data_IF_813727250286
#
_entry.id   IF_813727250286
#
_cell.length_a   1.000
_cell.length_b   1.000
_cell.length_c   1.000
_cell.angle_alpha   90.00
_cell.angle_beta   90.00
_cell.angle_gamma   90.00
#
_symmetry.space_group_name_H-M   'P 1'
#
loop_
_entity.id
_entity.type
_entity.pdbx_description
1 polymer ?
#
# COMPACT_ATOMS: atom_id res chain seq x y z
N UNK A 1 0.10 16.10 13.17
CA UNK A 1 1.49 15.90 12.80
C UNK A 1 1.83 14.89 11.39
N UNK A 2 0.53 14.47 11.17
CA UNK A 2 0.60 13.17 10.36
C UNK A 2 0.67 13.73 9.05
N UNK A 3 0.45 15.21 9.17
CA UNK A 3 0.68 15.93 7.88
C UNK A 3 1.95 16.44 7.46
N UNK A 4 2.71 16.18 8.75
CA UNK A 4 4.55 16.56 8.07
C UNK A 4 4.88 15.15 7.09
N UNK A 5 4.26 14.25 6.85
CA UNK A 5 4.32 13.00 6.17
C UNK A 5 4.07 13.00 4.80
N UNK A 6 5.29 13.08 3.94
CA UNK A 6 4.71 13.37 2.48
C UNK A 6 3.84 12.44 1.88
N UNK A 7 3.78 11.23 2.37
CA UNK A 7 2.45 9.98 1.61
C UNK A 7 1.09 10.44 2.38
N UNK A 8 0.57 11.09 3.07
CA UNK A 8 -0.57 11.41 3.97
C UNK A 8 -0.60 12.72 2.99
N UNK A 9 0.38 13.66 2.38
CA UNK A 9 0.52 14.97 1.96
C UNK A 9 0.38 14.86 0.11
N UNK A 10 1.15 14.31 -0.11
CA UNK A 10 1.01 14.22 -1.95
C UNK A 10 0.53 12.94 -2.50
N UNK A 11 0.43 11.66 -1.90
CA UNK A 11 0.14 10.37 -2.39
C UNK A 11 -1.58 9.94 -2.14
N UNK A 12 -2.01 10.58 -0.94
CA UNK A 12 -3.39 10.88 -1.03
C UNK A 12 -4.80 11.04 -1.87
N UNK A 13 -4.23 11.61 -2.41
CA UNK A 13 -5.64 11.97 -4.16
C UNK A 13 -4.95 10.95 -4.72
N UNK A 14 -4.26 10.26 -4.86
CA UNK A 14 -4.26 9.03 -5.72
C UNK A 14 -4.99 7.58 -4.72
N UNK A 15 -6.23 7.59 -4.28
CA UNK A 15 -6.93 6.85 -3.29
C UNK A 15 -6.55 5.32 -4.51
N UNK A 16 -6.01 4.56 -3.14
CA UNK A 16 -5.21 2.77 -3.49
C UNK A 16 -5.59 2.17 -1.94
N UNK A 17 -5.29 1.10 -2.24
CA UNK A 17 -4.89 0.10 -0.99
C UNK A 17 -4.68 0.24 0.07
N UNK A 18 -3.58 1.38 0.13
CA UNK A 18 -2.54 1.35 1.00
C UNK A 18 -3.21 2.22 1.87
N UNK A 19 -4.10 3.38 1.28
CA UNK A 19 -4.59 4.30 2.07
C UNK A 19 -5.77 3.98 2.72
N UNK A 20 -6.93 2.84 2.25
CA UNK A 20 -8.28 2.34 2.46
C UNK A 20 -7.46 1.29 3.57
N UNK A 21 -6.32 0.70 3.68
CA UNK A 21 -5.42 0.12 5.59
C UNK A 21 -5.44 1.33 6.36
N UNK A 22 -4.87 2.51 6.18
CA UNK A 22 -5.27 3.71 7.48
C UNK A 22 -6.15 3.65 8.36
N UNK A 23 -7.55 3.37 7.84
CA UNK A 23 -8.51 3.77 9.07
C UNK A 23 -8.85 2.06 9.57
N UNK A 24 -8.16 0.99 9.07
CA UNK A 24 -8.26 -0.39 9.40
C UNK A 24 -7.16 -0.79 10.24
N UNK A 25 -6.36 0.04 9.95
CA UNK A 25 -5.19 0.01 10.83
C UNK A 25 -5.07 0.35 12.25
N UNK A 26 -5.42 1.60 12.25
CA UNK A 26 -6.16 2.40 13.76
C UNK A 26 -6.94 1.76 14.19
N UNK A 27 -8.14 1.39 13.67
CA UNK A 27 -9.17 0.60 14.05
C UNK A 27 -9.25 -0.56 14.91
N UNK A 28 -7.52 -1.76 14.49
CA UNK A 28 -7.44 -2.58 15.08
C UNK A 28 -6.83 -2.25 16.03
N UNK A 29 -5.93 -1.14 16.02
CA UNK A 29 -5.11 -0.67 17.31
C UNK A 29 -6.22 -0.39 18.57
N UNK A 30 -7.08 -0.19 17.96
CA UNK A 30 -8.10 0.43 18.80
C UNK A 30 -8.69 -0.37 19.34
N UNK A 31 -9.37 -1.30 18.91
CA UNK A 31 -10.26 -2.36 19.48
C UNK A 31 -8.72 -3.32 20.37
N UNK A 32 -7.74 -3.23 19.42
CA UNK A 32 -7.13 -4.12 20.45
C UNK A 32 -6.77 -3.14 21.68
N UNK A 33 -6.64 -2.43 21.97
CA UNK A 33 -6.29 -1.45 23.70
C UNK A 33 -7.69 -2.12 24.19
N UNK A 34 -8.65 -1.65 23.26
CA UNK A 34 -9.71 -1.80 24.43
C UNK A 34 -10.02 -3.57 24.74
N UNK A 35 -10.33 -4.13 24.04
CA UNK A 35 -9.98 -5.80 24.26
C UNK A 35 -9.36 -6.02 25.78
N UNK A 36 -8.19 -5.57 25.61
CA UNK A 36 -7.16 -6.03 26.56
C UNK A 36 -7.89 -4.94 27.54
N UNK A 37 -8.39 -3.58 27.84
CA UNK A 37 -8.54 -3.06 29.22
C UNK A 37 -9.93 -3.85 29.63
N UNK A 38 -10.64 -3.69 28.54
CA UNK A 38 -11.99 -3.87 29.16
C UNK A 38 -12.88 -5.69 28.78
N UNK A 39 -11.88 -6.17 28.40
CA UNK A 39 -12.06 -7.25 27.94
C UNK A 39 -13.66 -7.58 27.51
N UNK A 40 -14.60 -6.76 27.07
CA UNK A 40 -15.79 -7.08 26.52
C UNK A 40 -15.52 -8.09 25.39
N UNK A 41 -16.55 -9.20 25.03
CA UNK A 41 -16.67 -10.30 24.05
C UNK A 41 -17.16 -9.18 22.42
N UNK A 42 -17.57 -8.45 22.48
CA UNK A 42 -18.21 -6.97 21.44
C UNK A 42 -16.48 -6.81 20.76
N UNK A 43 -15.65 -5.95 21.75
CA UNK A 43 -14.50 -5.60 21.65
C UNK A 43 -13.51 -6.39 20.68
N UNK A 44 -13.83 -7.88 21.08
CA UNK A 44 -12.56 -9.01 20.62
C UNK A 44 -13.34 -8.86 19.52
N UNK A 45 -14.44 -9.23 19.28
CA UNK A 45 -15.43 -9.26 17.77
C UNK A 45 -15.11 -7.93 16.57
N UNK A 46 -15.09 -6.63 17.33
CA UNK A 46 -14.61 -5.92 16.38
C UNK A 46 -13.07 -5.49 15.92
N UNK A 47 -11.99 -5.78 16.78
CA UNK A 47 -11.06 -6.31 16.30
C UNK A 47 -10.46 -7.41 15.36
N UNK A 48 -11.22 -8.66 15.55
CA UNK A 48 -11.41 -9.76 14.43
C UNK A 48 -11.93 -9.03 13.14
N UNK A 49 -12.75 -8.38 13.27
CA UNK A 49 -13.39 -7.55 11.75
C UNK A 49 -12.59 -6.96 11.20
N UNK A 50 -12.04 -5.92 12.08
CA UNK A 50 -11.03 -4.98 11.31
C UNK A 50 -9.57 -5.51 11.02
N UNK A 51 -9.11 -6.49 11.61
CA UNK A 51 -8.00 -7.04 11.44
C UNK A 51 -8.05 -8.11 10.02
N UNK A 52 -9.47 -8.71 10.09
CA UNK A 52 -9.51 -9.15 8.37
C UNK A 52 -10.07 -8.72 7.46
N UNK A 53 -10.72 -7.18 7.20
CA UNK A 53 -10.90 -6.69 6.85
C UNK A 53 -9.37 -5.85 6.21
N UNK A 54 -8.60 -5.25 6.87
CA UNK A 54 -7.13 -5.19 6.74
C UNK A 54 -6.13 -6.05 6.38
N UNK A 55 -6.56 -7.29 6.58
CA UNK A 55 -5.50 -8.10 5.83
C UNK A 55 -6.15 -8.61 4.89
N UNK A 56 -7.30 -8.39 3.96
CA UNK A 56 -8.17 -8.39 2.90
C UNK A 56 -7.57 -7.56 1.94
N UNK A 57 -7.59 -5.77 2.68
CA UNK A 57 -6.96 -4.85 1.44
C UNK A 57 -5.52 -5.22 1.26
N UNK A 58 -5.03 -5.79 1.85
CA UNK A 58 -3.18 -6.18 1.46
C UNK A 58 -2.65 -6.59 2.46
N UNK A 59 -2.01 -7.82 2.38
CA UNK A 59 -1.69 -8.83 3.05
C UNK A 59 -0.20 -8.32 3.71
N UNK A 60 0.37 -6.92 3.35
CA UNK A 60 1.49 -6.13 4.38
C UNK A 60 0.73 -6.33 5.98
N UNK A 61 -0.60 -6.12 5.63
CA UNK A 61 -1.28 -5.92 7.41
C UNK A 61 -0.97 -7.14 8.27
N UNK A 62 -0.23 -8.56 8.03
CA UNK A 62 -0.06 -9.22 8.33
C UNK A 62 1.03 -8.91 9.52
N UNK A 63 1.98 -7.30 9.17
CA UNK A 63 2.97 -7.25 10.10
C UNK A 63 2.48 -6.91 11.47
N UNK A 64 1.22 -5.71 11.61
CA UNK A 64 0.72 -5.14 12.46
C UNK A 64 0.30 -6.45 13.27
N UNK A 65 -0.30 -7.42 12.69
CA UNK A 65 -1.09 -8.67 13.53
C UNK A 65 -0.21 -9.74 14.41
N UNK A 66 0.98 -9.64 13.52
CA UNK A 66 1.87 -10.41 14.16
C UNK A 66 2.72 -9.69 15.40
N UNK A 67 2.41 -8.27 15.14
CA UNK A 67 3.60 -7.35 16.18
C UNK A 67 1.96 -7.39 17.41
N UNK A 68 1.13 -6.97 17.27
CA UNK A 68 0.02 -7.08 18.39
C UNK A 68 0.35 -9.01 19.44
N UNK A 69 0.07 -9.54 18.17
CA UNK A 69 0.33 -10.93 18.77
C UNK A 69 1.71 -11.35 19.45
N UNK A 70 2.64 -10.57 19.54
CA UNK A 70 3.88 -10.54 19.99
C UNK A 70 3.70 -10.04 21.82
N UNK A 71 2.74 -8.61 21.40
CA UNK A 71 2.12 -7.79 22.62
C UNK A 71 1.44 -8.76 23.89
N UNK A 72 0.37 -9.33 22.96
CA UNK A 72 -0.59 -10.74 23.58
C UNK A 72 0.35 -11.42 24.36
N UNK A 73 1.46 -12.34 23.42
CA UNK A 73 2.46 -13.03 24.47
C UNK A 73 3.18 -11.95 25.66
N UNK A 74 3.84 -11.37 25.83
CA UNK A 74 4.21 -10.24 26.43
C UNK A 74 3.64 -9.94 27.31
N UNK A 75 2.41 -9.87 27.50
CA UNK A 75 0.99 -9.68 28.27
C UNK A 75 1.06 -10.43 29.52
N UNK A 76 0.74 -12.15 28.63
CA UNK A 76 0.51 -13.10 29.06
C UNK A 76 1.61 -13.74 30.03
N UNK A 77 3.07 -13.25 29.77
CA UNK A 77 4.26 -13.32 30.61
C UNK A 77 4.13 -12.67 31.49
N UNK A 78 3.71 -11.34 31.71
CA UNK A 78 3.73 -10.25 32.89
C UNK A 78 2.60 -10.60 33.73
N UNK A 79 1.26 -10.68 33.65
CA UNK A 79 0.03 -10.98 34.46
C UNK A 79 -0.28 -11.90 34.60
N UNK A 80 0.88 -13.35 34.35
CA UNK A 80 0.33 -14.87 34.26
C UNK A 80 -1.07 -14.87 34.08
N UNK A 81 -2.17 -14.51 33.30
CA UNK A 81 -3.21 -14.76 33.18
C UNK A 81 -3.56 -14.76 31.43
N UNK A 82 -4.15 -15.84 31.17
CA UNK A 82 -4.74 -16.16 29.75
C UNK A 82 -6.27 -15.59 29.38
N UNK A 83 -6.16 -14.72 28.86
CA UNK A 83 -8.01 -14.04 28.28
C UNK A 83 -7.70 -15.06 27.39
N UNK A 84 -9.23 -16.05 26.87
CA UNK A 84 -9.09 -16.70 26.23
C UNK A 84 -10.33 -16.46 24.94
N UNK A 85 -10.81 -14.69 25.47
CA UNK A 85 -11.72 -13.99 24.72
C UNK A 85 -11.13 -13.57 23.19
N UNK A 86 -9.73 -13.80 23.60
CA UNK A 86 -9.14 -13.23 22.05
C UNK A 86 -9.60 -14.09 20.78
N UNK A 87 -9.90 -15.97 21.28
CA UNK A 87 -10.62 -16.49 20.27
C UNK A 87 -11.62 -16.26 19.25
N UNK A 88 -12.41 -15.51 20.14
CA UNK A 88 -13.57 -14.55 19.28
C UNK A 88 -12.87 -13.69 18.12
N UNK A 89 -11.75 -13.21 18.14
CA UNK A 89 -10.60 -12.42 17.08
C UNK A 89 -10.51 -13.13 16.23
N UNK A 90 -10.18 -14.28 16.55
CA UNK A 90 -9.26 -15.55 15.61
C UNK A 90 -10.47 -16.03 14.81
N UNK A 91 -11.75 -16.46 15.40
CA UNK A 91 -13.26 -16.80 15.09
C UNK A 91 -13.04 -16.05 13.71
N UNK A 92 -13.80 -14.68 14.27
CA UNK A 92 -14.15 -13.85 13.23
C UNK A 92 -13.35 -13.40 12.23
N UNK A 93 -11.39 -13.36 12.16
CA UNK A 93 -10.80 -13.17 11.10
C UNK A 93 -11.26 -14.50 10.33
N UNK A 94 -10.77 -15.35 10.63
CA UNK A 94 -10.92 -16.69 9.96
C UNK A 94 -12.96 -16.82 9.00
N UNK A 95 -13.27 -16.43 9.61
CA UNK A 95 -15.24 -15.92 9.14
C UNK A 95 -15.33 -15.66 7.91
N UNK A 96 -14.50 -13.88 8.02
CA UNK A 96 -14.36 -12.82 7.77
C UNK A 96 -13.36 -13.37 6.11
N UNK A 97 -12.39 -14.10 6.23
CA UNK A 97 -11.45 -14.22 5.11
C UNK A 97 -11.66 -15.63 4.73
N UNK A 98 -12.09 -16.91 5.52
CA UNK A 98 -12.59 -18.12 4.87
C UNK A 98 -12.44 -17.71 3.10
N UNK A 99 -13.87 -17.19 2.63
CA UNK A 99 -13.79 -17.32 0.86
C UNK A 99 -12.74 -16.62 0.27
N UNK A 100 -11.46 -15.81 0.85
CA UNK A 100 -10.46 -15.33 0.13
C UNK A 100 -9.96 -16.04 0.11
N UNK A 101 -9.48 -16.81 1.19
CA UNK A 101 -8.44 -18.38 1.22
C UNK A 101 -8.93 -19.46 0.40
N UNK A 102 -10.66 -19.76 0.44
CA UNK A 102 -11.24 -20.54 -0.57
C UNK A 102 -10.48 -19.91 -2.30
N UNK A 103 -10.84 -18.56 -2.48
CA UNK A 103 -10.29 -18.28 -4.02
C UNK A 103 -8.99 -18.32 -4.25
N UNK A 104 -8.16 -18.17 -2.77
CA UNK A 104 -6.42 -18.15 -3.47
C UNK A 104 -6.28 -19.85 -3.89
N UNK A 105 -7.06 -20.76 -3.28
CA UNK A 105 -6.31 -22.44 -3.25
C UNK A 105 -7.32 -22.54 -4.93
N UNK A 106 -8.06 -21.75 -5.26
CA UNK A 106 -8.87 -22.44 -6.69
C UNK A 106 -8.16 -21.42 -7.76
N UNK A 107 -7.18 -20.51 -7.16
CA UNK A 107 -6.32 -19.45 -8.50
C UNK A 107 -5.36 -19.59 -8.62
N UNK A 108 -4.74 -20.63 -7.73
CA UNK A 108 -3.56 -20.90 -7.71
C UNK A 108 -2.34 -20.43 -6.93
N UNK A 109 -2.87 -19.26 -6.04
CA UNK A 109 -2.56 -18.15 -5.26
C UNK A 109 -1.24 -17.29 -6.17
N UNK A 110 -2.42 -16.81 -7.02
CA UNK A 110 -2.31 -15.69 -8.09
C UNK A 110 -1.72 -14.64 -6.94
N UNK A 111 -2.44 -13.97 -5.67
CA UNK A 111 -2.07 -12.97 -5.44
C UNK A 111 -0.82 -13.39 -4.79
N UNK A 112 -0.47 -14.22 -4.24
CA UNK A 112 0.57 -14.08 -3.60
C UNK A 112 2.40 -14.24 -4.30
N UNK A 113 1.74 -14.97 -5.43
CA UNK A 113 2.68 -14.94 -6.22
C UNK A 113 3.25 -13.74 -7.30
N UNK A 114 1.97 -12.76 -7.31
CA UNK A 114 1.98 -11.32 -7.80
C UNK A 114 2.86 -10.80 -6.83
N UNK A 115 2.52 -10.77 -5.14
CA UNK A 115 3.29 -10.22 -4.31
C UNK A 115 4.69 -10.36 -4.45
N UNK A 116 5.02 -11.81 -4.34
CA UNK A 116 6.47 -12.38 -4.07
C UNK A 116 7.32 -11.50 -5.21
N UNK A 117 6.83 -11.54 -7.33
CA UNK A 117 7.44 -10.94 -8.19
C UNK A 117 7.13 -9.36 -8.21
N UNK A 118 6.74 -9.00 -7.02
CA UNK A 118 6.39 -7.52 -7.60
C UNK A 118 7.58 -6.72 -6.06
N UNK A 119 7.96 -7.92 -5.26
CA UNK A 119 8.94 -7.82 -4.27
C UNK A 119 10.69 -7.87 -4.72
N UNK A 120 10.31 -8.11 -6.17
CA UNK A 120 11.85 -8.81 -6.92
C UNK A 120 12.58 -10.29 -6.72
N UNK A 121 11.93 -11.13 -6.13
CA UNK A 121 12.42 -12.00 -5.57
C UNK A 121 12.45 -13.27 -6.69
N UNK A 122 12.68 -13.00 -7.97
CA UNK A 122 12.83 -13.91 -9.35
C UNK A 122 13.98 -14.19 -9.42
N UNK A 123 14.89 -12.93 -8.88
CA UNK A 123 16.61 -12.93 -9.01
C UNK A 123 16.88 -12.88 -7.81
N UNK A 124 17.58 -14.37 -7.33
CA UNK A 124 18.31 -14.36 -6.43
C UNK A 124 19.96 -13.30 -6.86
N UNK A 125 19.88 -12.19 -5.92
CA UNK A 125 21.17 -11.33 -5.81
C UNK A 125 21.69 -10.98 -4.42
N UNK A 126 22.95 -11.67 -3.71
CA UNK A 126 22.95 -11.69 -2.27
C UNK A 126 22.81 -9.93 -2.22
N UNK A 127 24.02 -9.05 -3.00
CA UNK A 127 23.63 -7.64 -2.58
C UNK A 127 22.35 -7.38 -2.40
N UNK A 128 21.01 -7.74 -2.68
CA UNK A 128 20.03 -7.49 -2.33
C UNK A 128 19.46 -7.14 -1.31
N UNK A 129 20.52 -8.18 -0.19
CA UNK A 129 19.72 -8.54 0.76
C UNK A 129 20.55 -7.49 1.77
N UNK A 130 21.35 -6.78 1.05
CA UNK A 130 21.94 -5.28 1.89
C UNK A 130 21.46 -3.72 1.87
N UNK A 131 21.43 -3.91 -0.38
CA UNK A 131 21.18 -2.51 -0.72
C UNK A 131 19.59 -2.53 -0.70
N UNK A 132 18.63 -3.53 -0.91
CA UNK A 132 17.36 -3.19 -0.82
C UNK A 132 16.87 -2.29 0.76
N UNK A 133 17.33 -3.29 2.26
CA UNK A 133 16.97 -2.40 3.22
C UNK A 133 17.73 -0.76 3.13
N UNK A 134 18.66 -0.68 2.65
CA UNK A 134 19.56 0.11 3.14
C UNK A 134 18.95 1.35 2.45
N UNK A 135 18.52 1.24 1.16
CA UNK A 135 17.78 2.12 0.04
C UNK A 135 16.31 2.62 0.93
N UNK A 136 15.71 1.49 0.93
CA UNK A 136 14.31 1.17 2.29
C UNK A 136 14.56 2.81 3.14
N UNK A 137 15.74 2.39 4.56
CA UNK A 137 15.63 3.01 5.37
C UNK A 137 15.88 4.23 4.75
N UNK A 138 16.91 5.07 3.96
CA UNK A 138 16.92 5.91 2.99
C UNK A 138 15.93 6.61 2.88
N UNK A 139 15.24 6.09 2.20
CA UNK A 139 13.81 6.20 1.85
C UNK A 139 12.90 6.86 2.71
N UNK A 140 12.71 6.42 4.02
CA UNK A 140 12.14 6.37 4.76
C UNK A 140 12.08 7.82 6.02
N UNK A 141 13.54 8.07 5.82
CA UNK A 141 14.03 8.59 6.66
C UNK A 141 13.72 10.74 5.80
N UNK A 142 13.93 10.50 4.33
CA UNK A 142 13.63 11.68 3.44
C UNK A 142 11.54 11.67 3.66
N UNK A 143 11.09 10.88 3.11
CA UNK A 143 9.52 11.03 3.68
C UNK A 143 8.93 11.52 5.54
N UNK A 144 9.61 11.50 5.87
CA UNK A 144 9.98 11.91 7.33
C UNK A 144 10.64 12.97 7.52
N UNK A 145 11.11 13.39 6.85
CA UNK A 145 11.83 15.32 6.58
C UNK A 145 10.84 16.15 7.53
N UNK A 146 10.19 16.20 6.68
CA UNK A 146 8.96 17.38 6.71
C UNK A 146 8.64 17.42 8.32
N UNK A 147 7.92 15.99 8.86
CA UNK A 147 7.61 15.38 10.14
C UNK A 147 8.70 15.87 11.07
N UNK A 148 10.17 15.69 10.93
CA UNK A 148 11.21 15.61 11.83
C UNK A 148 11.23 17.22 11.42
N UNK A 149 11.06 17.73 10.79
CA UNK A 149 11.32 19.68 10.55
C UNK A 149 9.95 20.34 12.29
N UNK A 150 9.09 19.52 11.79
CA UNK A 150 8.32 20.06 12.76
C UNK A 150 7.47 19.86 14.27
N UNK A 151 8.80 18.54 14.33
CA UNK A 151 8.86 17.92 15.91
C UNK A 151 10.08 18.30 16.35
N UNK A 152 11.25 18.89 15.25
CA UNK A 152 12.50 19.68 16.13
C UNK A 152 12.40 21.42 16.18
N UNK A 153 11.09 21.73 15.64
CA UNK A 153 10.80 23.24 16.17
C UNK A 153 10.11 23.16 17.43
N UNK A 154 9.33 22.00 18.21
CA UNK A 154 8.94 21.78 18.95
C UNK A 154 9.59 21.13 20.42
N UNK A 155 11.00 20.86 19.88
CA UNK A 155 11.53 20.67 21.02
C UNK A 155 12.74 21.60 21.04
N UNK A 156 12.66 21.69 22.59
CA UNK A 156 13.82 22.76 23.82
C UNK A 156 15.37 21.93 23.46
N UNK A 157 15.50 20.76 23.96
CA UNK A 157 16.50 19.63 23.66
C UNK A 157 16.66 18.21 23.03
N UNK A 158 17.17 17.73 22.55
CA UNK A 158 17.00 16.16 22.42
C UNK A 158 17.65 15.54 23.82
N UNK A 159 16.69 15.30 24.47
CA UNK A 159 16.79 14.30 25.75
C UNK A 159 15.79 13.66 25.51
N UNK A 160 16.60 12.20 24.85
CA UNK A 160 15.15 10.78 24.07
C UNK A 160 15.40 9.96 25.66
N UNK A 161 14.84 10.05 26.70
CA UNK A 161 14.10 9.43 27.49
C UNK A 161 13.46 7.92 26.77
N UNK A 162 13.63 6.85 26.96
CA UNK A 162 12.84 5.50 27.23
C UNK A 162 12.40 4.69 27.88
N UNK A 163 11.35 5.02 28.79
CA UNK A 163 10.90 4.44 29.62
C UNK A 163 9.84 3.14 29.44
N UNK A 164 11.04 1.84 29.52
CA UNK A 164 10.61 0.90 29.43
C UNK A 164 10.05 -0.03 30.43
N UNK A 165 9.40 0.88 31.08
CA UNK A 165 8.94 0.38 32.75
C UNK A 165 7.10 0.81 32.31
N UNK A 166 7.37 1.74 31.24
CA UNK A 166 5.45 2.37 30.90
C UNK A 166 4.97 1.22 29.93
N UNK A 167 4.19 0.56 30.22
CA UNK A 167 3.37 -0.11 29.65
C UNK A 167 2.33 0.26 28.37
N UNK A 168 2.35 2.04 28.31
CA UNK A 168 1.65 2.30 27.21
C UNK A 168 2.98 2.67 26.21
N UNK A 169 4.42 3.07 26.64
CA UNK A 169 5.55 3.29 25.76
C UNK A 169 5.93 1.52 25.04
N UNK A 170 5.92 0.66 25.98
CA UNK A 170 6.02 -1.10 25.67
C UNK A 170 4.89 -1.29 24.70
N UNK A 171 3.61 -0.80 24.55
CA UNK A 171 2.63 -0.73 23.73
C UNK A 171 2.88 -0.32 22.07
N UNK A 172 3.12 0.83 22.06
CA UNK A 172 3.62 1.76 21.28
C UNK A 172 5.20 1.50 20.47
N UNK A 173 5.63 0.68 21.25
CA UNK A 173 7.21 -0.01 20.77
C UNK A 173 6.11 -1.33 19.91
N UNK A 174 5.47 -1.91 20.29
CA UNK A 174 5.18 -3.45 19.48
C UNK A 174 3.71 -3.02 18.22
N UNK A 175 3.19 -1.80 18.85
CA UNK A 175 2.21 -1.32 17.50
C UNK A 175 3.16 -0.24 16.31
N UNK A 176 3.90 0.73 16.61
CA UNK A 176 4.48 1.28 15.61
C UNK A 176 6.10 0.83 15.54
N UNK A 177 6.46 0.32 15.97
CA UNK A 177 8.46 0.12 15.61
C UNK A 177 8.31 -1.07 15.19
N UNK A 178 7.77 -2.36 15.87
CA UNK A 178 8.12 -3.78 15.99
C UNK A 178 7.53 -4.36 14.31
N UNK A 179 6.14 -3.71 13.72
CA UNK A 179 5.65 -4.00 12.34
C UNK A 179 6.74 -3.46 11.56
N UNK A 180 7.34 -2.17 11.46
CA UNK A 180 8.65 -1.68 10.80
C UNK A 180 9.83 -2.73 10.40
N UNK A 181 10.57 -3.05 11.89
CA UNK A 181 11.19 -3.82 12.22
C UNK A 181 10.95 -5.12 11.06
N UNK A 182 9.96 -5.93 11.42
CA UNK A 182 9.64 -7.32 10.98
C UNK A 182 9.69 -6.74 9.06
N UNK A 183 9.31 -5.78 8.22
CA UNK A 183 9.17 -5.56 7.17
C UNK A 183 10.83 -5.18 7.14
N UNK A 184 11.44 -4.94 7.50
CA UNK A 184 13.00 -4.50 7.73
C UNK A 184 14.00 -5.66 7.46
N UNK A 185 13.44 -7.23 8.32
CA UNK A 185 13.95 -8.44 8.55
C UNK A 185 13.95 -9.17 7.53
N UNK A 186 12.44 -8.91 6.68
CA UNK A 186 12.35 -9.22 5.98
C UNK A 186 12.90 -8.80 4.79
N UNK A 187 13.32 -7.58 4.36
CA UNK A 187 13.85 -7.65 3.43
C UNK A 187 14.93 -7.89 3.37
N UNK A 188 15.98 -7.91 4.71
CA UNK A 188 16.87 -8.58 4.86
C UNK A 188 17.45 -9.70 4.25
N UNK A 189 16.08 -10.50 5.05
CA UNK A 189 15.84 -12.20 4.95
C UNK A 189 16.13 -12.82 3.04
N UNK A 190 15.35 -12.02 3.20
CA UNK A 190 14.88 -12.01 0.96
C UNK A 190 15.58 -11.49 0.08
N UNK A 191 15.71 -10.70 0.41
CA UNK A 191 16.83 -9.80 -0.48
C UNK A 191 15.36 -8.46 -1.27
N UNK A 192 13.84 -9.18 -0.95
CA UNK A 192 13.36 -8.33 -1.53
C UNK A 192 13.06 -7.04 -1.26
N UNK A 193 13.00 -5.74 -2.59
CA UNK A 193 12.74 -4.46 -2.44
C UNK A 193 11.15 -4.52 -2.12
N UNK A 194 11.11 -4.01 -0.53
CA UNK A 194 10.03 -2.92 -0.20
C UNK A 194 9.75 -1.54 -0.44
N UNK A 195 8.41 -1.10 -1.53
CA UNK A 195 8.32 -0.18 -1.77
C UNK A 195 7.81 1.00 -1.37
N UNK A 196 8.10 2.14 -1.01
CA UNK A 196 8.25 2.97 -0.15
C UNK A 196 6.31 3.22 0.31
N UNK A 197 5.67 3.39 -0.72
CA UNK A 197 4.25 3.62 -0.08
C UNK A 197 3.57 2.70 0.40
N UNK A 198 4.17 1.60 0.58
CA UNK A 198 3.25 0.29 1.22
C UNK A 198 3.50 0.60 2.65
N UNK A 199 4.53 1.76 3.24
CA UNK A 199 4.53 1.90 4.57
C UNK A 199 3.44 3.05 5.05
N UNK A 200 2.67 3.02 4.42
CA UNK A 200 1.61 4.28 4.60
C UNK A 200 0.81 4.25 5.94
N UNK A 201 0.25 3.23 6.30
CA UNK A 201 -0.35 2.82 7.44
C UNK A 201 0.45 2.77 8.50
N UNK A 202 1.56 2.73 8.43
CA UNK A 202 2.92 2.04 9.65
C UNK A 202 3.10 3.50 10.51
N UNK A 203 2.46 4.87 9.78
CA UNK A 203 2.89 5.71 10.16
C UNK A 203 2.03 6.72 10.94
N UNK A 204 0.87 5.37 10.96
CA UNK A 204 -0.12 6.05 11.64
C UNK A 204 -0.36 6.64 13.27
N UNK A 205 0.90 5.73 13.98
CA UNK A 205 1.40 6.15 15.61
C UNK A 205 2.71 7.33 15.06
N UNK A 206 3.07 7.58 14.11
CA UNK A 206 4.36 7.95 14.68
C UNK A 206 4.23 9.46 15.47
N UNK A 207 3.47 10.18 15.12
CA UNK A 207 3.15 11.70 16.12
C UNK A 207 3.37 11.30 17.81
N UNK A 208 2.15 10.10 17.62
CA UNK A 208 2.19 9.66 19.25
C UNK A 208 2.97 9.37 19.87
N UNK A 209 4.35 8.63 19.14
CA UNK A 209 5.24 7.75 19.78
C UNK A 209 6.67 9.15 19.41
N UNK A 210 6.54 9.90 18.66
CA UNK A 210 7.35 11.30 18.71
C UNK A 210 7.03 12.00 20.53
N UNK A 211 5.68 12.30 20.44
CA UNK A 211 5.32 12.85 21.06
C UNK A 211 6.07 12.80 22.79
N UNK A 212 5.33 11.12 22.48
CA UNK A 212 5.53 10.06 24.03
C UNK A 212 7.01 10.36 24.64
N UNK A 213 8.00 9.90 23.17
CA UNK A 213 9.43 10.29 23.50
C UNK A 213 10.24 11.52 24.16
N UNK A 214 9.68 12.52 23.51
CA UNK A 214 9.76 14.24 24.01
C UNK A 214 8.71 15.03 24.91
N UNK A 215 7.85 14.54 25.03
CA UNK A 215 7.20 15.20 26.55
C UNK A 215 7.57 16.00 27.14
N UNK A 216 8.51 15.72 28.11
CA UNK A 216 9.44 16.30 28.79
C UNK A 216 10.74 17.88 28.24
N UNK A 217 10.78 17.83 27.17
CA UNK A 217 10.83 18.32 26.38
C UNK A 217 10.44 19.65 24.93
N UNK A 218 9.33 19.28 25.23
CA UNK A 218 8.41 19.76 24.19
C UNK A 218 8.56 21.43 25.18
N UNK A 219 8.12 22.28 24.06
CA UNK A 219 8.46 23.87 24.39
C UNK A 219 7.30 24.32 23.58
N UNK A 220 6.14 24.34 24.55
CA UNK A 220 4.78 25.02 23.84
C UNK A 220 4.44 27.02 23.35
N UNK A 221 5.88 27.44 23.94
CA UNK A 221 6.02 28.71 23.68
C UNK A 221 6.65 29.11 22.14
N UNK A 222 7.18 27.40 21.60
CA UNK A 222 7.24 27.27 20.22
C UNK A 222 6.15 26.76 19.15
N UNK A 223 4.74 27.01 19.71
CA UNK A 223 3.89 25.93 19.05
C UNK A 223 3.39 27.32 17.92
N UNK A 224 3.48 28.84 18.34
CA UNK A 224 3.16 29.69 16.82
C UNK A 224 4.02 29.45 15.42
N UNK A 225 5.63 29.26 15.45
CA UNK A 225 6.20 28.52 14.45
C UNK A 225 5.81 27.72 13.96
N UNK A 226 5.47 25.82 14.75
CA UNK A 226 5.06 25.15 14.42
C UNK A 226 3.63 24.93 13.69
N UNK A 227 2.68 25.75 14.52
CA UNK A 227 1.27 26.12 13.39
C UNK A 227 1.94 26.89 12.22
N UNK A 228 2.77 27.94 12.14
CA UNK A 228 2.53 28.88 10.81
C UNK A 228 3.62 27.84 10.12
N UNK A 229 4.39 26.64 10.15
CA UNK A 229 4.98 25.92 9.81
C UNK A 229 4.10 24.99 8.44
N UNK A 230 3.40 24.42 9.67
CA UNK A 230 2.14 23.07 9.59
C UNK A 230 1.08 23.98 8.34
N UNK A 231 1.07 24.77 8.59
CA UNK A 231 0.06 25.64 7.27
C UNK A 231 0.62 25.94 5.91
N UNK A 232 1.98 26.04 5.93
CA UNK A 232 3.12 26.55 5.29
C UNK A 232 2.14 25.43 4.09
N UNK A 233 2.70 23.68 5.25
CA UNK A 233 2.86 22.63 4.42
C UNK A 233 1.33 22.25 3.82
N UNK A 234 0.25 22.71 3.99
CA UNK A 234 -0.78 22.16 4.36
C UNK A 234 -1.62 23.79 2.93
N UNK A 235 -0.73 24.66 2.90
CA UNK A 235 -1.09 25.32 1.34
C UNK A 235 -0.30 24.46 0.08
N UNK A 236 1.33 24.28 1.10
CA UNK A 236 2.21 23.95 -0.43
C UNK A 236 2.32 22.61 -0.82
N UNK A 237 1.63 21.36 -0.28
CA UNK A 237 1.68 20.32 -0.77
C UNK A 237 0.09 20.32 -1.85
N UNK A 238 -1.14 20.78 -1.40
CA UNK A 238 -1.86 20.58 -2.72
C UNK A 238 -1.29 21.24 -4.06
N UNK A 239 -0.48 22.47 -3.74
CA UNK A 239 -0.40 23.50 -4.40
C UNK A 239 0.61 22.60 -5.51
N UNK A 240 1.80 22.09 -5.52
CA UNK A 240 2.85 20.95 -5.51
C UNK A 240 2.04 20.19 -6.25
N UNK A 241 1.24 19.51 -6.02
CA UNK A 241 0.53 17.86 -6.85
C UNK A 241 -0.53 18.81 -7.25
N UNK A 242 -0.91 19.77 -7.30
CA UNK A 242 -1.38 20.34 -8.66
C UNK A 242 -1.14 20.94 -9.74
N UNK A 243 0.28 21.66 -9.43
CA UNK A 243 1.32 21.59 -10.94
C UNK A 243 2.14 20.68 -11.37
N UNK A 244 2.11 19.58 -9.88
CA UNK A 244 2.45 18.25 -10.94
C UNK A 244 1.63 17.70 -11.69
N UNK A 245 0.13 17.59 -11.39
CA UNK A 245 -0.54 16.84 -12.28
C UNK A 245 -0.93 17.52 -13.59
N UNK A 246 -0.31 19.19 -13.95
CA UNK A 246 -0.37 19.93 -14.84
C UNK A 246 0.58 19.46 -15.48
N UNK A 247 1.44 19.60 -15.32
CA UNK A 247 3.11 19.31 -16.31
C UNK A 247 3.53 17.91 -16.34
N UNK A 248 2.88 16.86 -15.71
CA UNK A 248 3.25 15.22 -15.90
C UNK A 248 1.67 14.50 -15.80
N UNK A 249 1.63 13.61 -16.90
CA UNK A 249 0.95 12.47 -16.59
C UNK A 249 0.62 11.95 -15.54
N UNK A 250 -0.54 12.66 -15.00
CA UNK A 250 -0.87 11.92 -13.43
C UNK A 250 -1.76 11.13 -13.69
N UNK A 251 -1.92 9.69 -12.87
CA UNK A 251 -2.69 8.43 -12.71
C UNK A 251 -4.44 9.52 -12.49
N UNK A 252 -4.76 10.66 -11.70
CA UNK A 252 -5.74 10.93 -11.33
C UNK A 252 -6.23 12.07 -12.47
N UNK A 253 -5.15 12.42 -13.38
CA UNK A 253 -5.78 13.32 -14.98
C UNK A 253 -6.17 12.02 -16.01
N UNK A 254 -5.77 11.17 -15.83
CA UNK A 254 -6.17 10.14 -17.09
C UNK A 254 -7.66 9.70 -17.41
N UNK A 255 -7.53 10.19 -18.84
CA UNK A 255 -8.68 10.46 -19.42
C UNK A 255 -9.23 8.63 -19.97
N UNK A 256 -9.27 7.90 -19.09
CA UNK A 256 -9.77 6.70 -19.47
C UNK A 256 -11.18 6.44 -20.09
N UNK A 257 -12.31 7.25 -19.98
CA UNK A 257 -13.18 6.65 -20.67
C UNK A 257 -13.38 7.18 -21.67
N UNK A 258 -12.67 8.42 -22.45
CA UNK A 258 -12.47 8.91 -23.67
C UNK A 258 -11.43 8.21 -24.12
N UNK A 259 -10.35 7.44 -23.83
CA UNK A 259 -9.50 6.97 -24.52
C UNK A 259 -10.28 5.10 -24.62
N UNK A 260 -10.91 4.84 -23.77
CA UNK A 260 -11.69 3.77 -24.41
C UNK A 260 -12.85 3.74 -25.47
N UNK A 261 -13.52 4.83 -25.61
CA UNK A 261 -14.48 4.98 -26.44
C UNK A 261 -13.88 4.98 -28.13
N UNK A 262 -12.51 5.88 -28.16
CA UNK A 262 -11.62 5.91 -29.14
C UNK A 262 -11.47 4.74 -29.56
N UNK A 263 -10.58 3.51 -28.91
CA UNK A 263 -10.38 2.71 -28.80
C UNK A 263 -11.65 1.55 -29.46
N UNK A 264 -12.48 2.01 -28.94
CA UNK A 264 -13.83 1.02 -29.39
C UNK A 264 -14.22 0.86 -30.78
N UNK A 265 -14.18 2.83 -31.09
CA UNK A 265 -14.29 3.46 -32.35
C UNK A 265 -13.40 3.05 -33.25
N UNK A 266 -11.95 2.61 -33.18
CA UNK A 266 -11.33 2.51 -34.16
C UNK A 266 -11.66 0.73 -34.12
N UNK A 267 -12.03 0.22 -32.97
CA UNK A 267 -12.06 -1.67 -32.70
C UNK A 267 -13.21 -2.07 -34.15
N UNK A 268 -13.86 -1.27 -33.70
CA UNK A 268 -15.23 -1.34 -34.83
C UNK A 268 -14.57 -1.16 -36.59
N UNK A 269 -14.19 -0.20 -36.85
CA UNK A 269 -13.45 -0.28 -37.77
C UNK A 269 -12.62 -1.36 -38.33
N UNK A 270 -11.87 -1.87 -37.40
CA UNK A 270 -10.79 -2.93 -37.44
C UNK A 270 -11.35 -4.51 -37.45
N UNK A 271 -12.58 -5.01 -36.50
CA UNK A 271 -13.03 -6.22 -36.57
C UNK A 271 -14.79 -5.50 -36.08
N UNK A 272 -15.30 -6.51 -36.46
CA UNK A 272 -16.97 -7.12 -36.05
C UNK A 272 -17.03 -7.72 -34.81
N UNK A 273 -15.94 -8.51 -34.05
CA UNK A 273 -16.07 -8.76 -32.94
C UNK A 273 -15.67 -7.75 -32.20
N UNK A 274 -16.98 -8.14 -30.90
CA UNK A 274 -16.40 -7.67 -29.53
C UNK A 274 -15.30 -8.12 -28.69
N UNK A 275 -14.23 -6.76 -28.23
CA UNK A 275 -12.87 -6.81 -27.72
C UNK A 275 -13.08 -8.01 -26.46
N UNK A 276 -12.81 -9.06 -26.47
CA UNK A 276 -12.32 -9.99 -25.66
C UNK A 276 -11.79 -9.94 -24.55
N UNK A 277 -10.54 -9.51 -24.76
CA UNK A 277 -9.68 -9.54 -24.29
C UNK A 277 -8.54 -8.43 -24.04
N UNK A 278 -8.08 -7.75 -23.45
CA UNK A 278 -7.03 -6.60 -22.78
C UNK A 278 -6.05 -6.84 -22.27
N UNK A 279 -4.47 -6.34 -22.84
CA UNK A 279 -3.50 -6.85 -22.44
C UNK A 279 -2.25 -5.67 -22.05
N UNK A 280 -1.23 -6.21 -21.28
CA UNK A 280 0.07 -5.81 -21.68
C UNK A 280 0.54 -5.35 -19.95
N UNK A 281 0.00 -3.86 -20.02
CA UNK A 281 -0.01 -2.72 -18.94
C UNK A 281 -0.96 -3.40 -17.67
N UNK A 282 -0.87 -3.91 -16.42
CA UNK A 282 -2.11 -3.94 -15.67
C UNK A 282 -3.16 -2.32 -15.47
N UNK A 283 -2.34 -1.32 -15.28
CA UNK A 283 -3.31 -0.50 -14.92
C UNK A 283 -3.83 0.14 -16.56
N UNK A 284 -3.11 0.24 -17.36
CA UNK A 284 -4.04 0.56 -18.57
C UNK A 284 -4.96 -0.25 -18.96
N UNK A 285 -4.93 -1.77 -19.16
CA UNK A 285 -5.27 -2.64 -19.69
C UNK A 285 -6.89 -2.31 -18.40
N UNK A 286 -6.44 -2.44 -17.32
CA UNK A 286 -7.82 -2.88 -16.33
C UNK A 286 -8.11 -1.63 -16.29
N UNK A 287 -7.91 0.01 -16.65
CA UNK A 287 -8.54 0.94 -16.98
C UNK A 287 -9.72 0.76 -18.35
N UNK A 288 -9.25 0.17 -19.21
CA UNK A 288 -10.13 0.27 -20.50
C UNK A 288 -10.77 -1.20 -20.25
N UNK A 289 -10.61 -2.51 -20.01
CA UNK A 289 -11.16 -3.09 -19.17
C UNK A 289 -12.78 -2.36 -18.29
N UNK A 290 -12.11 -2.06 -17.57
CA UNK A 290 -13.60 -0.71 -17.04
C UNK A 290 -14.28 0.46 -17.33
N UNK A 291 -13.55 0.37 -18.47
CA UNK A 291 -14.28 1.84 -19.15
C UNK A 291 -15.35 0.66 -20.43
N UNK A 292 -14.90 -0.25 -20.84
CA UNK A 292 -15.77 -0.32 -22.28
C UNK A 292 -16.98 -1.49 -21.69
N UNK A 293 -17.83 -1.19 -22.44
CA UNK A 293 -19.46 -1.80 -22.27
C UNK A 293 -19.68 -3.45 -21.57
N UNK A 294 -18.49 -3.67 -22.49
CA UNK A 294 -18.47 -5.17 -22.03
C UNK A 294 -17.37 -5.82 -21.35
N UNK A 295 -16.72 -5.03 -20.77
CA UNK A 295 -15.71 -5.87 -19.65
C UNK A 295 -14.90 -7.04 -20.35
N UNK A 296 -14.11 -6.57 -21.19
CA UNK A 296 -12.93 -7.77 -21.76
C UNK A 296 -12.34 -8.61 -20.60
N UNK A 297 -12.20 -9.62 -20.42
CA UNK A 297 -10.78 -10.21 -19.76
C UNK A 297 -9.58 -9.40 -19.78
N UNK A 298 -8.68 -8.92 -18.84
CA UNK A 298 -7.42 -8.39 -18.48
C UNK A 298 -6.42 -9.93 -18.16
N UNK A 299 -5.58 -9.53 -19.15
CA UNK A 299 -4.51 -10.36 -19.62
C UNK A 299 -3.20 -9.82 -18.79
N UNK A 300 -2.71 -10.30 -18.07
CA UNK A 300 -0.98 -9.68 -17.55
C UNK A 300 0.14 -10.23 -18.60
N UNK A 301 0.99 -9.71 -18.68
CA UNK A 301 2.35 -10.47 -19.63
C UNK A 301 2.78 -11.45 -19.74
N UNK A 302 2.80 -12.17 -17.70
CA UNK A 302 3.37 -12.81 -17.83
C UNK A 302 2.83 -14.59 -17.69
N UNK A 303 1.34 -14.49 -17.99
CA UNK A 303 0.95 -15.53 -18.09
C UNK A 303 1.44 -15.91 -20.09
N UNK A 304 2.01 -17.12 -20.22
CA UNK A 304 2.64 -17.22 -21.65
C UNK A 304 1.43 -18.02 -22.52
N UNK A 305 0.14 -17.87 -22.11
CA UNK A 305 -0.83 -18.25 -22.87
C UNK A 305 -1.08 -17.31 -23.36
N UNK A 306 -1.18 -17.63 -24.47
CA UNK A 306 -1.41 -16.75 -26.31
C UNK A 306 -2.58 -15.63 -25.67
N UNK A 307 -2.19 -14.62 -26.25
CA UNK A 307 -3.38 -13.93 -26.17
C UNK A 307 -4.57 -14.11 -27.31
N UNK A 308 -6.01 -14.36 -26.31
CA UNK A 308 -6.74 -14.90 -26.86
C UNK A 308 -7.55 -13.86 -27.87
N UNK A 309 -8.04 -14.00 -29.24
CA UNK A 309 -8.16 -13.03 -30.27
C UNK A 309 -9.70 -12.93 -30.16
N UNK A 310 -10.52 -11.72 -30.18
CA UNK A 310 -9.91 -10.90 -30.22
C UNK A 310 -9.72 -9.90 -28.90
N UNK A 311 -8.60 -9.31 -28.97
CA UNK A 311 -7.41 -8.68 -28.20
C UNK A 311 -7.01 -7.34 -28.43
N UNK A 312 -7.36 -6.08 -27.22
CA UNK A 312 -6.16 -4.78 -27.45
C UNK A 312 -5.37 -4.92 -26.44
N UNK A 313 -4.34 -4.63 -26.90
CA UNK A 313 -3.09 -4.25 -26.13
C UNK A 313 -2.71 -2.88 -26.07
N UNK A 314 -2.44 -2.64 -24.60
CA UNK A 314 -2.44 -0.93 -24.35
C UNK A 314 -1.06 -0.40 -23.50
N UNK A 315 -0.63 0.18 -24.05
CA UNK A 315 0.95 0.72 -22.84
C UNK A 315 0.94 2.28 -23.19
N UNK A 316 2.06 2.73 -22.68
CA UNK A 316 2.50 4.20 -22.86
C UNK A 316 4.27 3.88 -23.20
N UNK A 317 4.68 5.09 -24.42
CA UNK A 317 5.84 5.04 -24.61
C UNK A 317 6.79 3.60 -25.08
N UNK A 318 5.79 2.78 -25.73
CA UNK A 318 6.47 1.61 -26.57
C UNK A 318 6.90 1.60 -27.71
N UNK A 319 5.87 2.23 -28.21
CA UNK A 319 5.63 2.69 -30.03
C UNK A 319 5.54 0.99 -30.87
N UNK A 320 5.40 1.12 -32.11
CA UNK A 320 4.97 -0.09 -32.63
C UNK A 320 5.99 -1.29 -32.52
N UNK A 321 6.90 -1.35 -31.19
CA UNK A 321 7.60 -2.35 -30.63
C UNK A 321 6.32 -3.09 -29.69
N UNK A 322 5.43 -2.76 -29.34
CA UNK A 322 4.28 -2.67 -28.67
C UNK A 322 3.40 -4.50 -29.47
N UNK A 323 3.51 -4.04 -30.48
CA UNK A 323 2.92 -4.83 -31.83
C UNK A 323 4.00 -5.97 -32.11
N UNK A 324 5.03 -5.94 -31.84
CA UNK A 324 6.48 -6.75 -32.52
C UNK A 324 6.66 -7.84 -31.45
N UNK A 325 6.68 -7.91 -30.45
CA UNK A 325 6.94 -9.19 -29.06
C UNK A 325 6.47 -10.70 -29.93
N UNK A 326 8.12 -11.44 -29.26
CA UNK A 326 8.19 -12.63 -30.14
C UNK A 326 7.08 -13.78 -29.54
N UNK A 327 6.04 -13.11 -28.72
CA UNK A 327 5.01 -14.31 -28.55
C UNK A 327 3.45 -13.80 -29.42
N UNK A 328 3.65 -12.86 -30.09
CA UNK A 328 2.62 -12.76 -31.30
C UNK A 328 2.74 -13.21 -32.61
N UNK A 329 2.57 -14.55 -32.93
CA UNK A 329 2.85 -15.01 -34.34
C UNK A 329 1.45 -14.61 -34.55
N UNK A 330 0.87 -13.89 -35.41
CA UNK A 330 -0.61 -13.01 -35.42
C UNK A 330 -0.85 -12.53 -36.76
N UNK A 331 -1.03 -13.06 -37.99
CA UNK A 331 -1.36 -12.33 -39.07
C UNK A 331 -2.65 -11.12 -38.57
N UNK A 332 -2.57 -10.05 -39.24
CA UNK A 332 -3.53 -8.39 -39.15
C UNK A 332 -3.43 -8.25 -37.85
N UNK A 333 -2.01 -7.79 -37.00
CA UNK A 333 -2.22 -6.83 -36.23
C UNK A 333 -1.98 -5.56 -36.73
N UNK A 334 -2.92 -4.44 -35.98
CA UNK A 334 -2.97 -2.96 -36.19
C UNK A 334 -2.43 -2.41 -34.83
N UNK A 335 -1.69 -1.49 -34.95
CA UNK A 335 -0.88 -0.75 -34.40
C UNK A 335 -1.31 1.04 -34.58
N UNK A 336 -1.88 1.78 -33.23
CA UNK A 336 -2.39 3.30 -33.62
C UNK A 336 -1.71 3.39 -32.04
N UNK A 337 -1.37 5.25 -32.54
CA UNK A 337 -1.11 5.63 -31.35
C UNK A 337 -2.53 6.59 -31.07
N UNK A 338 -2.82 6.55 -29.70
CA UNK A 338 -3.93 7.11 -29.19
C UNK A 338 -3.94 7.55 -27.76
N UNK A 339 -3.95 9.19 -27.48
CA UNK A 339 -3.81 10.06 -26.87
C UNK A 339 -2.80 9.64 -26.22
N UNK A 340 -1.62 9.85 -26.63
CA UNK A 340 -0.45 9.34 -26.05
C UNK A 340 0.10 8.49 -25.20
N UNK A 341 -1.07 7.11 -25.75
CA UNK A 341 -0.54 5.38 -25.37
C UNK A 341 -0.53 4.74 -26.80
N UNK A 342 -0.10 3.61 -26.85
CA UNK A 342 0.39 2.47 -27.97
C UNK A 342 -0.36 1.75 -27.51
N UNK A 343 -1.31 1.22 -28.94
CA UNK A 343 -2.29 0.59 -28.45
C UNK A 343 -2.21 -0.72 -29.95
N UNK A 344 -2.24 -1.41 -29.48
CA UNK A 344 -2.21 -2.75 -30.75
C UNK A 344 -3.55 -3.75 -30.74
N UNK A 345 -4.22 -3.81 -31.87
CA UNK A 345 -5.27 -4.46 -32.06
C UNK A 345 -4.86 -5.63 -32.92
N UNK A 346 -5.40 -6.79 -32.07
CA UNK A 346 -4.93 -8.35 -32.38
C UNK A 346 -6.31 -9.23 -32.83
#
# INVERSE_FOLDING_TARGET
TIEGIAFYTFETPQFNVNICQIPLWIGTIYFFLKSIKNNKIADWIFLGTFSALGFLTKYIFAYLLISLFFYLIYIFFIRKKINFNFLYTVLIFFLITAPHFQWLIQNDFTTIYYALKRGGLNEFNIYNHLLNPFKFLISQILILLPFLLLIYLLIKKIKIKLPFDNQKFIFLLFSFLLPFFLILITSMVTGSRIRTMWMIPFYSLVGVFFIFLYQDSINLKKLKSFNILLIIFLIVSPTLYSLRSIYNDSRTGYEGKKIALQIEKDWKAFSKDEISNVGFSEWYAGNLSYHLSNRPKVFLEENNNFYKKPAVIIAKDIGPNLCNRKNINIKNIVYKKIDNHDVCFI
#
